data_IF_543627544065
#
_entry.id   IF_543627544065
#
_cell.length_a   1.000
_cell.length_b   1.000
_cell.length_c   1.000
_cell.angle_alpha   90.00
_cell.angle_beta   90.00
_cell.angle_gamma   90.00
#
_symmetry.space_group_name_H-M   'P 1'
#
loop_
_entity.id
_entity.type
_entity.pdbx_description
1 polymer ?
#
# COMPACT_ATOMS: atom_id res chain seq x y z
N UNK A 1 44.36 52.67 -10.50
CA UNK A 1 44.11 51.51 -10.22
C UNK A 1 43.74 50.84 -11.83
N UNK A 2 44.91 49.87 -12.00
CA UNK A 2 44.47 49.51 -13.02
C UNK A 2 44.29 47.90 -13.25
N UNK A 3 42.61 47.28 -13.16
CA UNK A 3 42.89 46.10 -13.56
C UNK A 3 42.96 45.69 -14.62
N UNK A 4 43.52 44.16 -14.76
CA UNK A 4 44.27 43.98 -15.81
C UNK A 4 43.66 42.58 -15.85
N UNK A 5 42.81 42.63 -16.84
CA UNK A 5 42.25 41.26 -17.51
C UNK A 5 42.98 40.06 -17.38
N UNK A 6 43.16 39.19 -16.92
CA UNK A 6 43.62 37.90 -17.68
C UNK A 6 43.24 37.14 -18.61
N UNK A 7 42.99 37.03 -19.80
CA UNK A 7 42.31 36.60 -20.53
C UNK A 7 43.00 35.36 -20.75
N UNK A 8 42.36 34.30 -20.28
CA UNK A 8 42.89 32.53 -20.19
C UNK A 8 42.43 32.47 -21.44
N UNK A 9 43.58 32.48 -22.54
CA UNK A 9 43.46 31.52 -24.10
C UNK A 9 43.42 30.41 -23.39
N UNK A 10 42.25 29.29 -23.54
CA UNK A 10 42.40 28.21 -23.41
C UNK A 10 42.77 27.19 -24.58
N UNK A 11 43.46 26.22 -24.77
CA UNK A 11 43.96 25.80 -25.91
C UNK A 11 42.47 24.90 -26.90
N UNK A 12 42.65 24.84 -27.86
CA UNK A 12 41.55 24.35 -28.70
C UNK A 12 41.30 22.62 -28.53
N UNK A 13 42.11 21.95 -28.24
CA UNK A 13 41.52 20.80 -27.36
C UNK A 13 40.91 20.97 -26.18
N UNK A 14 41.36 22.01 -25.29
CA UNK A 14 40.47 22.22 -23.75
C UNK A 14 39.25 22.74 -24.10
N UNK A 15 39.18 23.26 -25.09
CA UNK A 15 37.48 23.69 -25.25
C UNK A 15 36.76 22.81 -25.83
N UNK A 16 36.94 21.77 -26.65
CA UNK A 16 36.70 20.56 -27.52
C UNK A 16 36.17 19.49 -26.09
N UNK A 17 37.41 19.39 -25.24
CA UNK A 17 37.21 18.28 -24.37
C UNK A 17 35.83 18.94 -23.26
N UNK A 18 36.20 20.48 -23.20
CA UNK A 18 35.14 21.02 -22.01
C UNK A 18 33.19 20.77 -22.60
N UNK A 19 33.79 21.38 -24.34
CA UNK A 19 32.31 20.67 -24.62
C UNK A 19 31.61 19.41 -25.03
N UNK A 20 32.49 18.62 -24.30
CA UNK A 20 31.86 17.27 -24.73
C UNK A 20 31.75 17.04 -23.62
N UNK A 21 32.01 17.22 -22.34
CA UNK A 21 31.62 16.75 -21.35
C UNK A 21 30.45 17.49 -21.26
N UNK A 22 30.04 18.63 -21.39
CA UNK A 22 29.13 19.56 -20.61
C UNK A 22 27.53 18.96 -21.90
N UNK A 23 27.96 18.77 -23.14
CA UNK A 23 26.97 17.96 -23.69
C UNK A 23 26.90 15.98 -23.28
N UNK A 24 28.00 15.62 -22.68
CA UNK A 24 27.54 14.39 -21.84
C UNK A 24 26.25 14.67 -20.38
N UNK A 25 27.04 15.68 -20.10
CA UNK A 25 25.85 16.05 -18.80
C UNK A 25 24.52 16.24 -19.35
N UNK A 26 24.42 17.37 -20.28
CA UNK A 26 23.09 17.28 -20.93
C UNK A 26 22.41 16.23 -21.39
N UNK A 27 22.68 15.11 -21.54
CA UNK A 27 22.76 13.89 -22.52
C UNK A 27 22.43 12.95 -21.11
N UNK A 28 23.09 13.33 -20.26
CA UNK A 28 22.96 12.27 -19.29
C UNK A 28 22.04 13.16 -17.88
N UNK A 29 21.78 14.26 -18.03
CA UNK A 29 20.38 14.89 -17.37
C UNK A 29 19.00 14.89 -18.06
N UNK A 30 18.94 14.19 -19.71
CA UNK A 30 17.96 13.93 -20.51
C UNK A 30 18.19 12.43 -20.59
N UNK A 31 18.72 11.34 -19.80
CA UNK A 31 18.63 9.79 -19.91
C UNK A 31 18.51 9.42 -18.42
N UNK A 32 18.15 10.66 -17.23
CA UNK A 32 17.86 10.21 -15.98
C UNK A 32 16.71 9.86 -16.21
N UNK A 33 15.95 8.40 -15.80
CA UNK A 33 14.92 7.89 -15.82
C UNK A 33 14.48 8.76 -14.68
N UNK A 34 13.47 9.79 -14.85
CA UNK A 34 12.69 10.24 -13.96
C UNK A 34 12.23 8.84 -13.21
N UNK A 35 12.45 8.84 -12.05
CA UNK A 35 11.52 7.86 -11.09
C UNK A 35 10.46 8.78 -11.01
N UNK A 36 9.46 8.16 -12.25
CA UNK A 36 8.27 8.51 -12.10
C UNK A 36 7.69 7.56 -11.37
N UNK A 37 7.93 8.04 -10.36
CA UNK A 37 6.78 8.01 -9.14
C UNK A 37 5.96 9.16 -9.39
N UNK A 38 4.97 9.10 -10.15
CA UNK A 38 3.95 9.92 -10.40
C UNK A 38 3.23 8.94 -9.16
N UNK A 39 3.27 9.75 -8.18
CA UNK A 39 2.14 9.69 -6.84
C UNK A 39 0.87 9.88 -8.08
N UNK A 40 0.37 8.92 -8.65
CA UNK A 40 -0.98 9.04 -9.19
C UNK A 40 -1.44 9.24 -8.05
N UNK A 41 -2.24 10.93 -7.85
CA UNK A 41 -3.70 10.82 -7.51
C UNK A 41 -4.27 9.66 -8.00
N UNK A 42 -4.93 8.43 -7.44
CA UNK A 42 -5.67 7.63 -7.85
C UNK A 42 -7.26 8.72 -8.36
N UNK A 43 -7.28 9.01 -9.10
CA UNK A 43 -8.59 9.66 -9.50
C UNK A 43 -9.44 9.07 -10.71
N UNK A 44 -8.79 7.67 -11.12
CA UNK A 44 -9.19 6.68 -11.71
C UNK A 44 -8.69 5.40 -11.41
N UNK A 45 -9.10 4.30 -11.52
CA UNK A 45 -9.35 3.06 -10.86
C UNK A 45 -7.75 2.87 -12.26
N UNK A 46 -6.65 1.85 -11.44
CA UNK A 46 -5.59 1.68 -12.43
C UNK A 46 -5.38 0.10 -12.14
N UNK A 47 -4.90 -0.66 -13.08
CA UNK A 47 -4.42 -1.90 -12.91
C UNK A 47 -3.32 -2.53 -12.36
N UNK A 48 -2.88 -2.63 -11.18
CA UNK A 48 -1.13 -2.92 -10.43
C UNK A 48 -1.45 -5.04 -10.71
N UNK A 49 -2.53 -5.14 -11.16
CA UNK A 49 -2.63 -6.96 -10.94
C UNK A 49 -3.08 -7.30 -12.38
N UNK A 50 -3.33 -8.53 -12.69
CA UNK A 50 -3.80 -8.72 -13.72
C UNK A 50 -5.48 -9.37 -13.12
N UNK A 51 -5.95 -8.67 -14.13
CA UNK A 51 -7.64 -8.88 -13.92
C UNK A 51 -7.96 -10.40 -12.88
N UNK A 52 -9.24 -9.76 -11.80
CA UNK A 52 -9.45 -10.99 -11.32
C UNK A 52 -10.95 -10.92 -11.16
N UNK A 53 -11.79 -11.55 -11.40
CA UNK A 53 -13.17 -11.46 -11.58
C UNK A 53 -13.92 -11.67 -10.17
N UNK A 54 -14.41 -10.05 -9.86
CA UNK A 54 -14.64 -10.11 -8.34
C UNK A 54 -15.84 -11.02 -8.09
N UNK A 55 -16.14 -12.26 -6.97
CA UNK A 55 -17.27 -12.98 -7.12
C UNK A 55 -18.19 -12.61 -6.32
N UNK A 56 -19.29 -11.31 -7.47
CA UNK A 56 -20.17 -10.60 -7.51
C UNK A 56 -21.02 -10.84 -8.29
N UNK A 57 -22.14 -10.52 -8.73
CA UNK A 57 -23.11 -10.47 -9.94
C UNK A 57 -22.72 -9.05 -10.27
N UNK A 58 -21.80 -8.43 -10.94
CA UNK A 58 -21.99 -6.65 -11.86
C UNK A 58 -23.32 -6.46 -12.48
N UNK A 59 -23.49 -7.28 -13.39
CA UNK A 59 -24.63 -7.35 -14.70
C UNK A 59 -25.98 -6.38 -14.43
N UNK A 60 -26.36 -6.28 -13.14
CA UNK A 60 -27.75 -6.44 -12.52
C UNK A 60 -27.59 -4.51 -13.15
N UNK A 61 -28.43 -4.44 -13.93
CA UNK A 61 -28.97 -2.74 -14.47
C UNK A 61 -28.32 -2.00 -14.94
N UNK A 62 -27.17 -2.60 -16.03
CA UNK A 62 -26.55 -1.90 -16.67
C UNK A 62 -24.73 -1.56 -16.12
N UNK A 63 -24.48 -2.28 -15.22
CA UNK A 63 -22.88 -2.64 -15.02
C UNK A 63 -22.02 -1.44 -13.70
N UNK A 64 -23.09 -1.44 -12.87
CA UNK A 64 -22.43 -1.29 -11.89
C UNK A 64 -22.98 -1.89 -10.31
N UNK A 65 -22.24 -1.91 -9.64
CA UNK A 65 -22.08 -2.96 -8.56
C UNK A 65 -20.80 -2.37 -6.86
N UNK A 66 -21.76 -1.73 -6.35
CA UNK A 66 -20.66 -1.27 -5.07
C UNK A 66 -19.87 -2.25 -4.29
N UNK A 67 -19.90 -3.60 -3.92
CA UNK A 67 -19.50 -4.39 -3.47
C UNK A 67 -18.24 -5.13 -4.61
N UNK A 68 -18.81 -5.27 -5.90
CA UNK A 68 -17.67 -5.92 -7.18
C UNK A 68 -16.51 -4.64 -7.05
N UNK A 69 -17.13 -3.71 -7.18
CA UNK A 69 -16.18 -2.58 -7.52
C UNK A 69 -15.13 -2.59 -6.48
N UNK A 70 -15.19 -2.71 -5.22
CA UNK A 70 -14.63 -2.16 -3.84
C UNK A 70 -14.21 -3.69 -3.84
N UNK A 71 -14.02 -4.80 -4.10
CA UNK A 71 -13.64 -5.49 -4.20
C UNK A 71 -12.52 -5.89 -5.14
N UNK A 72 -12.79 -5.66 -6.03
CA UNK A 72 -11.84 -5.88 -7.20
C UNK A 72 -10.85 -4.09 -6.87
N UNK A 73 -10.88 -3.15 -6.38
CA UNK A 73 -10.05 -2.35 -5.55
C UNK A 73 -8.94 -3.01 -4.42
N UNK A 74 -9.51 -3.67 -3.85
CA UNK A 74 -8.83 -4.46 -2.71
C UNK A 74 -8.40 -4.99 -3.16
N UNK A 75 -8.34 -6.11 -4.38
CA UNK A 75 -7.43 -7.07 -5.20
C UNK A 75 -6.28 -5.84 -5.69
N UNK A 76 -6.64 -5.08 -6.61
CA UNK A 76 -5.81 -4.78 -7.21
C UNK A 76 -4.89 -3.37 -6.53
N UNK A 77 -5.34 -2.90 -5.25
CA UNK A 77 -4.34 -2.20 -4.39
C UNK A 77 -3.86 -3.13 -3.65
N UNK A 78 -4.69 -3.48 -2.14
CA UNK A 78 -3.91 -4.93 -1.49
C UNK A 78 -3.45 -5.51 -1.70
N UNK A 79 -3.61 -6.60 -2.98
CA UNK A 79 -3.29 -7.13 -3.21
C UNK A 79 -3.88 -8.57 -2.94
N UNK A 80 -5.41 -8.19 -2.08
CA UNK A 80 -6.07 -9.56 -1.67
C UNK A 80 -7.21 -9.90 -1.88
N UNK A 81 -7.61 -10.52 -1.99
CA UNK A 81 -8.92 -11.69 -2.49
C UNK A 81 -10.04 -11.81 -1.03
N UNK A 82 -10.74 -10.44 -0.75
CA UNK A 82 -11.69 -10.72 0.35
C UNK A 82 -12.81 -11.79 0.10
N UNK A 83 -12.80 -12.01 1.40
CA UNK A 83 -13.87 -13.11 1.22
C UNK A 83 -15.53 -12.72 0.84
N UNK A 84 -16.14 -13.88 0.41
CA UNK A 84 -17.70 -13.61 0.12
C UNK A 84 -18.73 -12.84 1.41
N UNK A 85 -18.85 -11.65 1.37
CA UNK A 85 -19.77 -11.29 2.64
C UNK A 85 -21.02 -11.12 2.12
N UNK A 86 -21.29 -10.62 1.02
CA UNK A 86 -22.81 -10.65 -0.13
C UNK A 86 -23.60 -9.11 -0.25
N UNK A 87 -23.88 -8.86 0.89
CA UNK A 87 -24.04 -7.08 0.73
C UNK A 87 -23.71 -6.28 1.57
N UNK A 88 -23.13 -5.61 1.08
CA UNK A 88 -22.28 -4.06 1.27
C UNK A 88 -22.68 -4.58 3.34
N UNK A 89 -24.23 -4.33 3.45
CA UNK A 89 -24.56 -4.20 4.93
C UNK A 89 -23.37 -5.56 6.02
N UNK A 90 -23.15 -6.32 5.45
CA UNK A 90 -22.31 -7.30 5.95
C UNK A 90 -20.75 -7.50 6.12
N UNK A 91 -20.31 -6.30 4.79
CA UNK A 91 -18.86 -5.87 4.97
C UNK A 91 -18.34 -5.63 6.74
N UNK A 92 -19.28 -4.81 7.29
CA UNK A 92 -18.77 -4.59 8.51
C UNK A 92 -17.87 -5.79 9.53
N UNK A 93 -18.28 -6.93 9.08
CA UNK A 93 -18.09 -8.64 9.67
C UNK A 93 -16.96 -8.94 8.99
N UNK A 94 -15.65 -7.78 8.27
CA UNK A 94 -14.66 -8.72 7.73
C UNK A 94 -14.12 -8.12 9.12
N UNK A 95 -14.01 -7.12 9.59
CA UNK A 95 -13.53 -6.84 11.27
C UNK A 95 -13.10 -7.38 11.61
N UNK A 96 -11.39 -7.82 11.54
CA UNK A 96 -10.62 -8.85 12.76
C UNK A 96 -10.51 -9.99 12.28
N UNK A 97 -11.18 -10.19 10.43
CA UNK A 97 -10.70 -11.53 9.84
C UNK A 97 -9.50 -11.65 9.32
N UNK A 98 -9.31 -12.76 9.40
CA UNK A 98 -7.60 -13.03 8.91
C UNK A 98 -7.69 -14.13 7.91
N UNK A 99 -7.05 -12.95 6.63
CA UNK A 99 -7.14 -14.22 5.06
C UNK A 99 -5.95 -14.65 4.76
N UNK A 100 -5.47 -15.73 4.50
CA UNK A 100 -4.19 -16.27 4.23
C UNK A 100 -4.24 -16.78 2.72
N UNK A 101 -3.30 -16.24 1.88
CA UNK A 101 -2.94 -16.04 0.86
C UNK A 101 -1.42 -16.54 0.45
N UNK A 102 -1.20 -17.55 -0.11
CA UNK A 102 0.31 -17.85 -0.02
C UNK A 102 0.81 -17.86 1.20
N UNK A 103 1.83 -17.46 1.11
CA UNK A 103 2.83 -17.27 2.20
C UNK A 103 2.55 -16.14 3.36
N UNK A 104 1.53 -15.33 3.12
CA UNK A 104 0.85 -14.05 3.35
C UNK A 104 -0.68 -14.68 4.66
N UNK A 105 -0.77 -14.13 5.70
CA UNK A 105 -1.90 -13.94 6.46
C UNK A 105 -2.02 -12.39 6.51
N UNK A 106 -3.40 -11.67 6.13
CA UNK A 106 -3.52 -10.70 6.21
C UNK A 106 -4.72 -10.52 7.15
N UNK A 107 -4.03 -9.45 8.34
CA UNK A 107 -5.70 -9.16 9.36
C UNK A 107 -5.87 -7.79 9.07
N UNK A 108 -7.56 -8.41 8.72
CA UNK A 108 -8.48 -6.60 8.80
C UNK A 108 -9.02 -6.29 9.78
N UNK A 109 -8.99 -4.39 9.85
CA UNK A 109 -9.28 -3.77 10.83
C UNK A 109 -10.23 -2.91 10.64
N UNK A 110 -11.40 -2.67 11.39
CA UNK A 110 -12.17 -1.90 11.20
C UNK A 110 -11.54 0.00 12.45
N UNK A 111 -11.73 0.59 11.20
CA UNK A 111 -11.53 2.25 12.47
C UNK A 111 -12.76 3.14 11.90
N UNK A 112 -13.20 3.63 13.00
CA UNK A 112 -13.96 5.32 12.46
C UNK A 112 -13.59 6.28 11.86
N UNK A 113 -11.71 6.41 11.83
CA UNK A 113 -10.89 7.42 10.88
C UNK A 113 -11.43 6.68 9.70
N UNK A 114 -11.47 7.94 8.23
CA UNK A 114 -11.13 7.47 7.18
C UNK A 114 -9.58 7.46 7.40
N UNK A 115 -9.02 6.25 6.39
CA UNK A 115 -7.77 6.10 6.12
C UNK A 115 -7.62 6.10 4.51
N UNK A 116 -6.63 6.70 3.59
CA UNK A 116 -6.35 6.62 2.23
C UNK A 116 -6.46 5.20 2.19
N UNK A 117 -6.29 4.62 0.79
CA UNK A 117 -7.11 3.49 0.31
C UNK A 117 -7.71 2.09 1.79
N UNK A 118 -8.41 3.12 2.36
CA UNK A 118 -9.68 2.01 3.29
C UNK A 118 -10.87 2.06 2.39
N UNK A 119 -11.78 0.93 2.78
CA UNK A 119 -12.77 0.40 2.05
C UNK A 119 -13.95 1.24 3.02
N UNK A 120 -14.59 2.36 2.61
CA UNK A 120 -15.71 3.13 3.48
C UNK A 120 -17.19 2.20 3.42
N UNK A 121 -17.67 1.68 4.74
CA UNK A 121 -18.98 1.08 4.82
C UNK A 121 -19.58 1.82 5.05
N UNK A 122 -20.73 2.12 4.67
CA UNK A 122 -21.94 3.05 4.75
C UNK A 122 -23.16 2.23 5.18
N UNK A 123 -23.85 2.04 6.67
CA UNK A 123 -24.56 1.06 7.10
C UNK A 123 -26.13 2.54 7.18
N UNK A 124 -27.10 2.19 7.13
CA UNK A 124 -28.21 2.59 6.72
C UNK A 124 -28.80 3.84 8.10
N UNK A 125 -28.05 3.30 8.79
CA UNK A 125 -28.10 4.15 10.20
C UNK A 125 -27.14 5.37 10.46
N UNK A 126 -26.25 5.12 9.77
CA UNK A 126 -25.13 6.05 10.11
C UNK A 126 -24.94 7.70 8.75
N UNK A 127 -26.69 7.69 8.65
CA UNK A 127 -27.23 9.11 8.27
C UNK A 127 -27.61 9.22 8.98
N UNK A 128 -27.57 10.58 10.15
CA UNK A 128 -28.77 11.21 10.98
C UNK A 128 -29.77 11.82 10.11
N UNK A 129 -29.60 12.20 9.07
CA UNK A 129 -30.71 12.96 8.47
C UNK A 129 -31.27 12.38 7.64
N UNK A 130 -32.66 12.07 7.71
CA UNK A 130 -34.12 11.48 7.38
C UNK A 130 -33.75 11.41 5.54
N UNK A 131 -33.44 12.26 5.22
CA UNK A 131 -33.13 12.64 3.47
C UNK A 131 -32.29 11.72 3.09
N UNK A 132 -30.97 11.15 3.71
CA UNK A 132 -30.18 10.26 3.16
C UNK A 132 -30.33 8.92 3.21
N UNK A 133 -30.95 8.47 4.33
CA UNK A 133 -31.08 7.16 4.67
C UNK A 133 -31.97 6.45 3.44
N UNK A 134 -32.77 6.62 3.02
CA UNK A 134 -32.94 6.09 1.41
C UNK A 134 -32.11 5.57 0.36
N UNK A 135 -30.94 6.64 0.45
CA UNK A 135 -29.92 6.36 -0.67
C UNK A 135 -29.41 4.70 -0.13
N UNK A 136 -28.92 4.48 1.21
CA UNK A 136 -28.05 3.87 1.61
C UNK A 136 -29.12 2.56 2.54
N UNK A 137 -30.33 2.50 2.24
CA UNK A 137 -30.90 0.92 2.82
C UNK A 137 -30.45 -0.34 2.42
N UNK A 138 -29.66 -0.59 1.47
CA UNK A 138 -28.92 -1.39 1.48
C UNK A 138 -27.42 -1.85 1.75
N UNK A 139 -26.84 -0.87 2.25
CA UNK A 139 -25.62 -0.30 2.75
C UNK A 139 -24.90 -0.08 1.52
N UNK A 140 -23.76 0.28 1.92
CA UNK A 140 -23.21 0.68 0.59
C UNK A 140 -21.53 1.10 0.78
N UNK A 141 -20.74 0.42 -0.10
CA UNK A 141 -19.10 0.40 -0.10
C UNK A 141 -18.53 1.41 -1.17
N UNK A 142 -17.46 1.88 -0.77
CA UNK A 142 -16.37 2.66 -1.32
C UNK A 142 -15.61 2.92 -1.39
N UNK A 143 -14.15 3.01 -2.02
CA UNK A 143 -13.14 2.88 -2.26
C UNK A 143 -12.33 4.00 -1.62
N UNK A 144 -11.65 4.27 -0.32
CA UNK A 144 -10.85 6.20 -0.14
C UNK A 144 -9.90 6.35 -1.06
N UNK A 145 -9.85 7.40 -1.39
CA UNK A 145 -8.64 8.25 -2.09
C UNK A 145 -7.96 9.02 -1.41
N UNK A 146 -8.75 9.64 -0.74
CA UNK A 146 -8.38 11.27 -0.15
C UNK A 146 -9.06 11.49 0.91
N UNK A 147 -8.63 11.13 2.29
CA UNK A 147 -8.78 11.45 3.83
C UNK A 147 -8.22 12.85 4.60
N UNK A 148 -8.31 13.97 3.37
CA UNK A 148 -7.68 15.25 4.71
C UNK A 148 -8.40 15.56 5.81
N UNK A 149 -8.04 15.63 6.53
CA UNK A 149 -8.38 16.09 8.39
C UNK A 149 -9.68 16.02 8.40
N UNK A 150 -10.68 15.05 8.29
CA UNK A 150 -12.16 14.71 8.96
C UNK A 150 -12.62 15.79 8.59
N UNK A 151 -12.92 16.66 7.62
CA UNK A 151 -14.04 17.46 6.73
C UNK A 151 -14.59 16.83 5.36
N UNK A 152 -13.53 16.16 4.39
CA UNK A 152 -14.14 15.33 2.90
C UNK A 152 -13.20 14.39 2.84
N UNK A 153 -14.21 13.26 2.59
CA UNK A 153 -13.54 12.10 2.46
C UNK A 153 -13.87 11.79 0.58
N UNK A 154 -12.65 12.13 0.02
CA UNK A 154 -12.95 11.43 -1.70
C UNK A 154 -12.53 9.96 -1.95
N UNK A 155 -14.24 9.36 -2.07
CA UNK A 155 -14.10 8.03 -3.08
C UNK A 155 -14.07 8.26 -4.52
N UNK A 156 -13.68 6.73 -4.77
CA UNK A 156 -14.32 6.39 -5.82
C UNK A 156 -15.40 4.45 -5.54
N UNK A 157 -16.50 5.09 -6.06
CA UNK A 157 -17.86 4.11 -5.96
C UNK A 157 -18.28 3.62 -6.94
N UNK A 158 -19.19 2.64 -6.97
CA UNK A 158 -20.28 2.26 -8.12
C UNK A 158 -21.27 2.04 -7.30
N UNK A 159 -22.43 2.15 -7.75
CA UNK A 159 -23.69 2.13 -7.82
C UNK A 159 -24.44 0.79 -8.57
N UNK A 160 -25.89 0.36 -8.30
CA UNK A 160 -26.31 -0.24 -9.57
C UNK A 160 -27.16 0.26 -10.48
N UNK A 161 -26.69 1.75 -10.36
CA UNK A 161 -27.78 2.55 -11.21
C UNK A 161 -26.23 3.78 -11.00
N UNK A 162 -25.34 3.83 -11.91
CA UNK A 162 -24.40 4.37 -12.18
C UNK A 162 -24.74 5.71 -12.92
N UNK A 163 -24.41 6.67 -12.38
CA UNK A 163 -24.10 7.81 -13.75
C UNK A 163 -23.08 8.22 -14.32
N UNK A 164 -22.93 7.69 -15.61
CA UNK A 164 -22.38 7.48 -16.83
C UNK A 164 -22.21 8.50 -17.32
N UNK A 165 -22.56 9.94 -16.73
CA UNK A 165 -22.21 11.31 -17.38
C UNK A 165 -21.00 12.01 -16.63
N UNK A 166 -21.02 11.26 -15.39
CA UNK A 166 -20.13 11.74 -14.02
C UNK A 166 -18.56 10.41 -13.86
N UNK A 167 -18.52 9.79 -14.68
CA UNK A 167 -17.86 8.57 -13.98
C UNK A 167 -16.78 7.41 -15.21
N UNK A 168 -16.55 6.75 -14.65
CA UNK A 168 -15.62 6.05 -16.21
C UNK A 168 -16.39 4.85 -16.04
N UNK A 169 -15.49 3.85 -17.16
CA UNK A 169 -16.05 2.23 -17.39
C UNK A 169 -14.72 1.36 -16.93
N UNK A 170 -14.47 0.51 -16.10
CA UNK A 170 -13.21 -0.38 -15.37
C UNK A 170 -13.69 -1.47 -15.60
N UNK A 171 -13.15 -2.39 -16.11
CA UNK A 171 -13.42 -4.01 -16.08
C UNK A 171 -14.78 -4.54 -15.89
N UNK A 172 -15.57 -3.93 -16.57
CA UNK A 172 -16.87 -3.93 -16.53
C UNK A 172 -18.01 -3.19 -15.68
N UNK A 173 -17.43 -2.61 -15.06
CA UNK A 173 -18.22 -1.87 -13.79
C UNK A 173 -17.85 -0.48 -14.25
N UNK A 174 -19.35 0.41 -14.16
CA UNK A 174 -19.49 2.02 -13.61
C UNK A 174 -18.24 2.48 -12.80
N UNK A 175 -18.16 2.95 -12.53
CA UNK A 175 -17.77 4.00 -11.25
C UNK A 175 -17.58 5.60 -11.39
N UNK A 176 -18.09 6.43 -10.58
CA UNK A 176 -17.73 7.63 -9.96
C UNK A 176 -16.86 8.31 -8.95
N UNK A 177 -16.57 9.50 -9.05
CA UNK A 177 -15.99 9.86 -7.55
C UNK A 177 -16.77 10.49 -7.14
N UNK A 178 -17.00 10.19 -5.61
CA UNK A 178 -17.71 10.48 -4.34
C UNK A 178 -17.30 11.83 -3.64
N UNK A 179 -18.04 12.53 -2.97
CA UNK A 179 -17.46 13.35 -1.89
C UNK A 179 -18.60 13.00 -0.69
N UNK A 180 -17.82 12.93 0.75
CA UNK A 180 -18.68 12.89 1.74
C UNK A 180 -17.98 13.71 2.71
N UNK A 181 -18.97 14.54 3.57
CA UNK A 181 -18.14 15.21 4.16
C UNK A 181 -18.77 14.35 5.58
N UNK A 182 -17.47 14.34 6.29
CA UNK A 182 -16.80 13.63 7.57
C UNK A 182 -17.43 15.00 8.75
N UNK A 183 -18.47 14.35 9.36
CA UNK A 183 -19.74 15.29 9.81
C UNK A 183 -20.31 14.10 11.33
N UNK A 184 -20.18 14.97 12.33
CA UNK A 184 -21.31 13.74 13.31
C UNK A 184 -22.12 13.31 12.79
N UNK A 185 -22.67 13.74 11.63
CA UNK A 185 -23.98 12.96 11.54
C UNK A 185 -23.84 11.96 10.43
N UNK A 186 -22.93 11.48 9.82
CA UNK A 186 -22.59 10.82 9.10
C UNK A 186 -21.17 9.91 9.52
N UNK A 187 -21.38 8.96 10.06
CA UNK A 187 -20.14 7.90 11.04
C UNK A 187 -20.08 6.55 10.13
N UNK A 188 -19.51 6.13 9.15
CA UNK A 188 -19.32 5.07 8.29
C UNK A 188 -18.03 4.64 9.34
N UNK A 189 -17.53 3.27 8.87
CA UNK A 189 -16.82 2.54 9.17
C UNK A 189 -15.97 2.06 8.26
N UNK A 190 -14.62 2.36 8.37
CA UNK A 190 -13.41 2.09 7.56
C UNK A 190 -12.49 0.72 7.77
N UNK A 191 -13.01 -0.17 6.69
CA UNK A 191 -12.24 -1.55 6.34
C UNK A 191 -10.51 -1.40 5.72
N UNK A 192 -9.66 -1.56 7.03
CA UNK A 192 -8.51 -1.52 6.04
C UNK A 192 -7.52 -2.71 6.64
N UNK A 193 -6.22 -2.99 5.65
CA UNK A 193 -5.18 -3.98 6.58
C UNK A 193 -4.54 -3.19 7.88
N UNK A 194 -5.10 -4.36 8.88
CA UNK A 194 -4.25 -3.78 10.10
C UNK A 194 -2.60 -4.04 10.74
N UNK A 195 -2.25 -5.41 9.79
CA UNK A 195 -1.06 -6.25 9.77
C UNK A 195 -0.98 -7.17 8.99
N UNK A 196 0.32 -7.47 8.65
CA UNK A 196 0.10 -8.71 7.29
C UNK A 196 1.47 -9.36 8.26
N UNK A 197 0.99 -10.70 8.46
CA UNK A 197 2.33 -11.84 8.59
C UNK A 197 2.31 -12.40 7.42
N UNK A 198 4.09 -13.01 7.50
CA UNK A 198 4.73 -13.46 6.25
C UNK A 198 5.41 -14.63 6.95
N UNK A 199 5.10 -15.62 6.50
CA UNK A 199 5.42 -17.18 6.74
C UNK A 199 5.62 -17.33 8.22
N UNK A 200 4.97 -16.84 8.73
CA UNK A 200 4.56 -17.07 10.49
C UNK A 200 5.82 -16.80 10.73
N UNK A 201 6.58 -15.59 10.76
CA UNK A 201 8.01 -15.68 11.24
C UNK A 201 8.12 -13.94 11.60
N UNK A 202 6.93 -13.22 10.49
CA UNK A 202 7.42 -11.84 11.13
C UNK A 202 6.19 -11.38 10.56
N UNK A 203 5.93 -9.99 11.97
CA UNK A 203 4.11 -9.54 11.88
C UNK A 203 4.70 -8.08 11.54
N UNK A 204 4.04 -7.71 10.07
CA UNK A 204 3.85 -6.20 9.63
C UNK A 204 2.71 -5.72 10.40
N UNK A 205 3.22 -4.37 10.74
CA UNK A 205 1.85 -3.75 11.75
C UNK A 205 1.92 -2.42 10.94
N UNK A 206 0.85 -1.62 10.46
CA UNK A 206 0.75 -0.37 10.11
C UNK A 206 -0.82 -0.55 9.03
N UNK A 207 -1.24 1.02 8.95
CA UNK A 207 -2.08 1.42 8.24
C UNK A 207 -1.95 1.17 6.47
N UNK A 208 -2.87 -0.14 5.94
CA UNK A 208 -3.16 -0.09 4.51
C UNK A 208 -1.05 -0.62 4.37
N UNK A 209 -0.74 -1.33 5.16
CA UNK A 209 0.59 -1.83 4.19
C UNK A 209 0.46 -2.51 2.97
N UNK A 210 1.18 -2.30 2.04
CA UNK A 210 1.16 -3.34 0.49
C UNK A 210 2.53 -4.25 0.90
N UNK A 211 2.62 -5.39 0.63
CA UNK A 211 3.63 -6.63 0.39
C UNK A 211 3.24 -6.86 -1.03
N UNK A 212 4.13 -7.30 -1.31
CA UNK A 212 4.73 -8.11 -2.55
C UNK A 212 5.46 -8.56 -2.44
N UNK A 213 5.70 -9.80 -3.41
CA UNK A 213 6.84 -10.85 -2.80
C UNK A 213 7.80 -10.68 -4.29
N UNK A 214 8.62 -9.91 -4.71
CA UNK A 214 9.60 -9.64 -5.98
C UNK A 214 10.63 -10.30 -6.05
N UNK A 215 10.98 -11.71 -5.24
CA UNK A 215 12.01 -12.68 -5.11
C UNK A 215 11.42 -13.85 -4.19
N UNK A 216 12.25 -15.20 -4.13
CA UNK A 216 12.06 -15.98 -3.23
C UNK A 216 12.48 -14.98 -2.05
N UNK A 217 11.75 -15.48 -1.14
CA UNK A 217 11.53 -14.79 0.37
C UNK A 217 11.80 -13.17 0.60
N UNK A 218 12.01 -12.53 -0.35
CA UNK A 218 11.99 -11.38 -0.67
C UNK A 218 11.01 -10.43 -1.29
N UNK A 219 10.49 -9.49 -0.05
CA UNK A 219 9.11 -8.99 -0.25
C UNK A 219 9.83 -7.37 -0.21
N UNK A 220 9.33 -6.88 -1.10
CA UNK A 220 8.82 -5.05 -1.11
C UNK A 220 7.51 -5.09 -0.28
N UNK A 221 7.76 -3.87 0.61
CA UNK A 221 7.01 -3.20 1.43
C UNK A 221 6.82 -1.81 1.74
N UNK A 222 5.49 -1.67 1.31
CA UNK A 222 5.53 -0.43 1.49
C UNK A 222 4.07 0.02 2.58
N UNK A 223 4.22 1.54 3.20
CA UNK A 223 3.55 1.93 3.51
C UNK A 223 2.70 3.13 2.54
N UNK A 224 1.54 3.74 2.95
CA UNK A 224 0.78 4.42 1.56
C UNK A 224 0.44 6.10 2.55
N UNK A 225 0.56 5.75 4.25
CA UNK A 225 0.50 7.16 4.51
C UNK A 225 2.45 7.67 5.14
N UNK A 226 2.25 8.84 6.36
CA UNK A 226 3.31 9.24 6.62
C UNK A 226 3.67 8.08 7.86
N UNK A 227 3.38 6.86 7.78
CA UNK A 227 3.31 5.65 8.70
C UNK A 227 4.35 4.90 9.13
N UNK A 228 4.80 5.16 10.02
CA UNK A 228 5.76 3.94 10.40
C UNK A 228 5.33 2.26 9.97
N UNK A 229 6.18 1.19 10.16
CA UNK A 229 6.32 -0.06 9.78
C UNK A 229 6.46 -0.68 10.62
N UNK A 230 6.21 -0.76 11.63
CA UNK A 230 6.52 -2.15 12.54
C UNK A 230 7.08 -3.21 11.77
N UNK A 231 7.77 -4.07 12.27
CA UNK A 231 8.17 -5.06 12.17
C UNK A 231 8.44 -5.86 13.38
N UNK A 232 7.53 -7.18 13.65
CA UNK A 232 7.85 -7.88 14.73
C UNK A 232 7.88 -9.32 14.90
N UNK A 233 9.18 -9.86 15.13
CA UNK A 233 9.37 -10.69 15.03
C UNK A 233 8.24 -11.71 15.77
N UNK A 234 7.71 -12.79 15.16
CA UNK A 234 6.78 -14.25 16.13
C UNK A 234 7.60 -15.19 16.19
N UNK A 235 8.48 -15.74 15.02
CA UNK A 235 9.39 -16.23 16.21
C UNK A 235 11.00 -15.89 15.74
N UNK A 236 11.74 -16.43 16.02
CA UNK A 236 13.41 -15.66 15.84
C UNK A 236 13.36 -15.34 14.32
N UNK A 237 14.37 -15.19 13.89
CA UNK A 237 14.01 -15.06 12.02
C UNK A 237 14.97 -13.77 11.95
N UNK A 238 16.05 -14.29 11.54
CA UNK A 238 17.22 -13.44 10.36
C UNK A 238 16.05 -12.75 9.35
N UNK A 239 16.62 -11.43 9.47
CA UNK A 239 15.79 -10.21 8.44
C UNK A 239 16.79 -9.68 8.39
N UNK A 240 16.93 -9.35 6.65
CA UNK A 240 17.47 -7.90 6.15
C UNK A 240 16.77 -7.27 5.63
N UNK A 241 16.78 -5.97 5.83
CA UNK A 241 15.97 -4.68 5.96
C UNK A 241 16.60 -3.77 4.90
N UNK A 242 16.76 -3.33 3.67
CA UNK A 242 16.67 -2.50 2.88
C UNK A 242 15.88 -1.60 2.49
N UNK A 243 16.06 -0.18 2.55
CA UNK A 243 15.36 0.96 2.15
C UNK A 243 14.94 0.84 0.68
N UNK A 244 14.43 1.98 0.03
CA UNK A 244 14.08 1.93 -1.35
C UNK A 244 15.94 2.13 -2.51
N UNK A 245 16.56 2.73 -1.86
CA UNK A 245 18.17 3.32 -2.48
C UNK A 245 19.10 1.75 -2.24
N UNK A 246 18.57 1.27 -1.75
CA UNK A 246 19.41 -0.64 -1.55
C UNK A 246 20.31 -0.59 -0.06
N UNK A 247 20.22 0.73 0.50
CA UNK A 247 21.38 1.05 1.69
C UNK A 247 20.56 -0.18 2.82
N UNK A 248 21.34 -0.57 3.56
CA UNK A 248 21.12 -1.16 4.59
C UNK A 248 20.34 -0.42 6.17
N UNK A 249 19.44 -0.72 6.34
CA UNK A 249 18.82 -0.68 7.33
C UNK A 249 18.77 -0.93 8.81
N UNK A 250 18.15 -2.39 8.30
CA UNK A 250 18.81 -3.39 9.84
C UNK A 250 19.18 -5.08 8.97
N UNK A 251 20.35 -5.55 9.90
CA UNK A 251 20.80 -6.90 9.37
C UNK A 251 21.04 -7.74 10.72
N UNK A 252 20.15 -8.76 10.73
CA UNK A 252 20.19 -9.67 12.51
C UNK A 252 19.32 -10.67 12.31
N UNK A 253 19.42 -11.07 13.68
CA UNK A 253 18.30 -11.66 13.95
C UNK A 253 17.39 -11.10 14.61
N UNK A 254 16.26 -11.08 14.25
CA UNK A 254 14.59 -9.97 15.41
C UNK A 254 14.26 -11.59 16.34
N UNK A 255 14.17 -10.66 17.45
CA UNK A 255 14.14 -11.93 18.62
C UNK A 255 12.36 -12.34 18.69
N UNK A 256 11.84 -13.14 19.06
CA UNK A 256 10.59 -13.62 19.38
C UNK A 256 9.77 -11.95 20.03
N UNK A 257 8.76 -11.25 19.55
CA UNK A 257 8.18 -10.66 20.77
C UNK A 257 8.61 -9.28 20.31
N UNK A 258 10.23 -8.89 19.39
CA UNK A 258 10.62 -7.61 19.03
C UNK A 258 10.33 -6.93 18.69
N UNK A 259 10.29 -6.16 18.26
CA UNK A 259 9.63 -4.64 17.21
C UNK A 259 10.97 -3.88 16.87
N UNK A 260 10.72 -3.78 15.64
CA UNK A 260 11.76 -3.02 14.84
C UNK A 260 10.94 -1.71 14.27
N UNK A 261 11.30 -0.72 14.82
CA UNK A 261 9.99 0.68 14.10
C UNK A 261 11.30 0.97 12.94
N UNK A 262 10.32 1.29 11.88
CA UNK A 262 11.10 1.37 10.59
C UNK A 262 10.39 3.18 9.84
N UNK A 263 10.91 3.82 10.23
CA UNK A 263 10.29 5.48 9.73
C UNK A 263 10.17 5.66 8.29
N UNK A 264 10.62 4.81 7.15
CA UNK A 264 10.64 4.89 6.00
C UNK A 264 9.65 3.94 5.39
N UNK A 265 9.17 4.91 4.10
CA UNK A 265 7.76 4.55 3.78
C UNK A 265 7.91 3.01 2.70
N UNK A 266 9.01 2.92 2.13
CA UNK A 266 9.38 1.75 1.32
C UNK A 266 10.38 1.13 1.68
N UNK A 267 10.44 -0.40 1.64
CA UNK A 267 11.42 -1.69 2.32
C UNK A 267 11.60 -2.51 1.49
N UNK A 268 12.99 -2.96 1.11
CA UNK A 268 12.75 -4.69 0.78
C UNK A 268 13.14 -5.51 1.97
N UNK A 269 12.51 -6.39 2.41
CA UNK A 269 12.86 -7.46 3.65
C UNK A 269 12.70 -8.97 2.94
N UNK A 270 14.04 -9.34 3.26
CA UNK A 270 14.84 -10.39 2.78
C UNK A 270 14.46 -11.37 4.15
N UNK A 271 13.68 -12.74 4.28
CA UNK A 271 14.18 -13.63 5.04
C UNK A 271 15.07 -14.79 4.60
N UNK A 272 15.64 -14.69 5.18
CA UNK A 272 16.17 -15.89 4.63
C UNK A 272 16.37 -17.31 4.95
N UNK A 273 16.79 -18.12 4.57
CA UNK A 273 16.47 -19.90 4.87
C UNK A 273 16.86 -19.72 6.95
N UNK A 274 16.31 -20.52 7.69
CA UNK A 274 17.15 -21.28 8.52
C UNK A 274 17.80 -22.19 7.99
N UNK A 275 19.01 -21.79 7.53
CA UNK A 275 20.61 -22.70 7.65
C UNK A 275 20.60 -22.36 9.13
N UNK A 276 20.05 -23.61 9.94
CA UNK A 276 20.53 -23.93 11.85
C UNK A 276 21.86 -24.01 11.57
N UNK A 277 23.02 -23.09 11.64
CA UNK A 277 24.02 -22.77 12.55
C UNK A 277 23.83 -23.13 14.29
N UNK A 278 22.80 -23.88 14.39
CA UNK A 278 22.79 -24.53 15.59
C UNK A 278 24.48 -25.57 16.25
N UNK A 279 25.13 -25.61 15.42
CA UNK A 279 26.44 -26.16 15.12
C UNK A 279 27.14 -25.24 15.83
N UNK A 280 26.92 -24.16 15.91
CA UNK A 280 28.47 -23.26 16.84
C UNK A 280 27.90 -23.15 18.30
N UNK A 281 26.68 -22.90 18.67
CA UNK A 281 26.45 -22.78 20.30
C UNK A 281 26.37 -24.04 20.71
N UNK A 282 26.16 -25.09 20.13
CA UNK A 282 26.51 -26.24 20.51
C UNK A 282 27.64 -26.90 21.31
N UNK A 283 28.95 -26.46 20.23
CA UNK A 283 30.30 -26.58 20.14
C UNK A 283 30.34 -25.43 21.80
N UNK A 284 29.76 -24.40 21.49
CA UNK A 284 30.49 -23.63 22.66
C UNK A 284 30.17 -24.04 24.10
N UNK A 285 28.90 -24.70 24.16
CA UNK A 285 28.04 -25.19 24.95
C UNK A 285 28.63 -26.81 25.88
N UNK A 286 29.14 -27.59 24.33
CA UNK A 286 30.18 -29.06 24.81
C UNK A 286 31.33 -28.32 24.72
N UNK A 287 31.79 -27.34 24.79
CA UNK A 287 33.26 -26.93 25.30
C UNK A 287 33.01 -26.89 26.74
N UNK A 288 32.51 -25.78 27.19
CA UNK A 288 32.41 -25.72 28.60
C UNK A 288 31.22 -26.73 29.67
N UNK A 289 31.59 -28.06 29.12
CA UNK A 289 31.16 -29.44 29.82
C UNK A 289 32.41 -29.96 30.14
N UNK A 290 33.23 -30.03 29.72
CA UNK A 290 34.41 -30.27 30.12
C UNK A 290 35.83 -29.05 30.32
N UNK A 291 35.48 -28.19 31.42
CA UNK A 291 37.02 -27.95 32.07
C UNK A 291 36.51 -27.56 33.76
#
# INVERSE_FOLDING_TARGET
>A
MFLRHTIITLNSMEVVIIRTIVVIIIMASLIMPLSTASEASIDRPVDIRDFKTPPYFCRLFGGGNCVWFTWEMAYQIWGVCLPVAGSALKWINLGNLSISQKDMTYVLGLSERPYKNSIMIVQPDDSVSRRNRGLFRSGHVAWVVEAPDSKRIKVLESSIFPNKSRGGFWHGCWWNTGYYNASEAFNPRFLYIKSIQIQNRVLLSGMNINVTQVADRTYQVSAQEEGYITITGLTPATINVKDQTGDHIYSGILPANHSLYLGEPVLNITLPDYKCEYTFLNRIINTFKFI
#
